data_IF_062121737638
#
_entry.id   IF_062121737638
#
_cell.length_a   1.000
_cell.length_b   1.000
_cell.length_c   1.000
_cell.angle_alpha   90.00
_cell.angle_beta   90.00
_cell.angle_gamma   90.00
#
_symmetry.space_group_name_H-M   'P 1'
#
loop_
_entity.id
_entity.type
_entity.pdbx_description
1 polymer ?
#
# COMPACT_ATOMS: atom_id res chain seq x y z
N UNK A 1 -16.19 -0.60 -17.41
CA UNK A 1 -17.38 -2.02 -17.14
C UNK A 1 -18.71 -1.73 -17.06
N UNK A 2 -19.33 -2.51 -17.91
CA UNK A 2 -20.57 -2.56 -18.09
C UNK A 2 -21.59 -3.63 -17.57
N UNK A 3 -22.23 -3.21 -17.52
CA UNK A 3 -23.75 -3.71 -15.92
C UNK A 3 -22.59 -4.81 -15.14
N UNK A 4 -21.52 -3.91 -14.62
CA UNK A 4 -21.12 -4.84 -13.25
C UNK A 4 -20.67 -5.99 -13.27
N UNK A 5 -20.17 -6.66 -14.45
CA UNK A 5 -19.63 -7.61 -14.70
C UNK A 5 -18.37 -7.90 -13.90
N UNK A 6 -18.21 -9.29 -13.33
CA UNK A 6 -17.36 -9.38 -12.34
C UNK A 6 -16.26 -10.64 -13.03
N UNK A 7 -14.66 -10.06 -13.23
CA UNK A 7 -13.82 -10.76 -13.71
C UNK A 7 -13.56 -11.97 -13.39
N UNK A 8 -13.27 -11.72 -12.13
CA UNK A 8 -12.68 -12.31 -11.06
C UNK A 8 -12.61 -11.76 -9.49
N UNK A 9 -13.02 -12.81 -8.46
CA UNK A 9 -13.07 -12.22 -6.80
C UNK A 9 -11.97 -12.74 -6.01
N UNK A 10 -11.68 -12.79 -4.88
CA UNK A 10 -10.98 -13.26 -3.55
C UNK A 10 -11.75 -12.76 -2.50
N UNK A 11 -11.86 -13.46 -1.41
CA UNK A 11 -12.17 -13.34 -0.42
C UNK A 11 -11.08 -12.63 0.43
N UNK A 12 -11.33 -11.47 0.75
CA UNK A 12 -10.13 -10.75 2.03
C UNK A 12 -10.65 -9.50 2.72
N UNK A 13 -10.75 -9.63 3.47
CA UNK A 13 -11.77 -8.49 4.18
C UNK A 13 -10.59 -7.27 4.25
N UNK A 14 -10.91 -5.98 3.78
CA UNK A 14 -10.29 -4.70 3.97
C UNK A 14 -10.71 -3.78 3.91
N UNK A 15 -10.46 -2.34 4.71
CA UNK A 15 -11.14 -1.36 4.82
C UNK A 15 -10.46 -0.22 4.07
N UNK A 16 -9.22 -0.90 3.10
CA UNK A 16 -9.16 0.05 2.22
C UNK A 16 -8.76 -0.13 0.76
N UNK A 17 -8.78 0.96 0.06
CA UNK A 17 -8.62 1.04 -1.44
C UNK A 17 -7.34 -0.03 -1.83
N UNK A 18 -7.31 -1.23 -2.41
CA UNK A 18 -6.28 -1.73 -2.94
C UNK A 18 -5.27 -0.55 -4.17
N UNK A 19 -3.65 -1.11 -3.91
CA UNK A 19 -3.04 -0.31 -4.64
C UNK A 19 -2.75 -1.39 -6.14
N UNK A 20 -2.81 -0.41 -7.50
CA UNK A 20 -3.15 -1.27 -8.65
C UNK A 20 -1.46 -0.85 -9.74
N UNK A 21 -0.63 -1.94 -9.61
CA UNK A 21 0.45 -2.05 -10.19
C UNK A 21 0.08 -2.09 -11.95
N UNK A 22 1.67 -2.83 -12.73
CA UNK A 22 1.12 -3.06 -13.71
C UNK A 22 0.77 -4.54 -13.82
N UNK A 23 1.17 -5.35 -12.83
CA UNK A 23 0.99 -6.62 -12.76
C UNK A 23 1.06 -7.45 -12.00
N UNK A 24 0.40 -6.15 -10.49
CA UNK A 24 0.08 -6.99 -9.10
C UNK A 24 -1.36 -5.82 -8.49
N UNK A 25 -1.94 -6.49 -8.02
CA UNK A 25 -2.82 -5.26 -6.95
C UNK A 25 -2.20 -6.01 -5.53
N UNK A 26 -2.39 -4.97 -4.83
CA UNK A 26 -1.95 -5.41 -3.62
C UNK A 26 -2.81 -4.78 -2.42
N UNK A 27 -3.18 -5.79 -1.62
CA UNK A 27 -3.89 -5.22 -0.66
C UNK A 27 -3.94 -5.42 0.76
N UNK A 28 -3.96 -4.57 1.68
CA UNK A 28 -3.78 -4.24 2.80
C UNK A 28 -5.12 -5.06 3.69
N UNK A 29 -4.96 -5.80 4.11
CA UNK A 29 -5.75 -6.53 4.83
C UNK A 29 -6.30 -5.61 6.07
N UNK A 30 -7.73 -6.18 6.92
CA UNK A 30 -8.02 -5.81 8.12
C UNK A 30 -7.22 -6.04 9.12
N UNK A 31 -6.56 -7.05 9.39
CA UNK A 31 -5.62 -7.19 10.56
C UNK A 31 -4.12 -6.66 10.52
N UNK A 32 -3.89 -6.25 8.92
CA UNK A 32 -2.64 -5.64 8.68
C UNK A 32 -1.31 -6.73 7.72
N UNK A 33 -2.29 -7.37 7.18
CA UNK A 33 -1.23 -8.35 6.81
C UNK A 33 -1.55 -7.26 4.88
N UNK A 34 -0.17 -8.17 4.64
CA UNK A 34 -0.41 -7.77 3.14
C UNK A 34 -0.30 -8.30 2.42
N UNK A 35 -0.81 -8.55 1.20
CA UNK A 35 -1.40 -9.67 0.01
C UNK A 35 -1.03 -9.45 -1.23
N UNK A 36 0.01 -9.76 -1.89
CA UNK A 36 0.14 -8.90 -3.34
C UNK A 36 -0.37 -10.08 -4.10
N UNK A 37 -1.23 -9.66 -5.26
CA UNK A 37 -2.40 -10.87 -6.26
C UNK A 37 -1.38 -10.55 -7.68
N UNK A 38 -1.56 -11.55 -8.53
CA UNK A 38 -1.18 -11.47 -9.51
C UNK A 38 -2.58 -11.46 -10.44
N UNK A 39 -2.72 -10.04 -11.57
CA UNK A 39 -3.70 -9.81 -12.21
C UNK A 39 -3.92 -10.82 -13.07
N UNK A 40 -2.82 -11.02 -13.89
CA UNK A 40 -3.12 -11.80 -15.19
C UNK A 40 -3.64 -13.11 -14.41
N UNK A 41 -3.06 -14.10 -13.70
CA UNK A 41 -3.40 -15.21 -13.26
C UNK A 41 -4.12 -15.51 -12.11
N UNK A 42 -5.08 -14.03 -11.42
CA UNK A 42 -5.48 -14.13 -9.98
C UNK A 42 -5.41 -14.78 -8.82
N UNK A 43 -3.77 -15.53 -9.27
CA UNK A 43 -3.03 -15.79 -8.10
C UNK A 43 -2.57 -14.78 -6.95
N UNK A 44 -2.48 -15.24 -5.71
CA UNK A 44 -1.79 -14.83 -4.71
C UNK A 44 -0.02 -15.19 -4.74
N UNK A 45 0.43 -13.85 -4.79
CA UNK A 45 1.90 -14.48 -5.34
C UNK A 45 2.88 -14.49 -4.04
N UNK A 46 2.48 -13.32 -3.40
CA UNK A 46 3.01 -13.52 -2.08
C UNK A 46 2.12 -12.61 -0.95
N UNK A 47 2.66 -13.01 0.49
CA UNK A 47 2.16 -12.43 2.08
C UNK A 47 2.99 -12.44 2.20
N UNK A 48 2.39 -11.09 3.77
CA UNK A 48 3.40 -11.13 4.97
C UNK A 48 2.62 -10.96 6.04
N UNK A 49 3.12 -10.81 7.02
CA UNK A 49 2.23 -9.97 8.64
C UNK A 49 2.85 -9.09 9.20
N UNK A 50 4.01 -9.02 8.38
CA UNK A 50 5.27 -8.03 9.18
C UNK A 50 4.84 -6.44 9.78
N UNK A 51 3.71 -6.31 9.58
CA UNK A 51 3.06 -5.03 9.51
C UNK A 51 1.69 -4.96 10.56
N UNK A 52 1.38 -6.23 10.69
CA UNK A 52 0.49 -6.98 11.40
C UNK A 52 -0.44 -5.82 12.94
N UNK A 53 -1.37 -5.25 12.63
CA UNK A 53 -1.61 -4.87 14.22
C UNK A 53 -1.63 -3.40 14.31
N UNK A 54 -0.80 -2.39 12.99
CA UNK A 54 0.12 -1.43 12.35
C UNK A 54 -0.94 -0.71 11.85
N UNK A 55 -1.85 -0.58 11.93
CA UNK A 55 -3.35 -0.16 11.46
C UNK A 55 -2.57 0.76 10.08
N UNK A 56 -2.76 0.05 8.75
CA UNK A 56 -2.34 0.74 7.99
C UNK A 56 -3.05 1.66 7.03
N UNK A 57 -2.90 2.99 6.64
CA UNK A 57 -4.05 3.47 5.32
C UNK A 57 -3.48 2.48 4.44
N UNK A 58 -4.33 3.12 2.89
CA UNK A 58 -4.84 2.27 1.82
C UNK A 58 -3.00 3.06 1.15
N UNK A 59 -2.89 1.84 0.80
CA UNK A 59 -1.59 1.38 -0.42
C UNK A 59 -1.45 2.00 -1.60
N UNK A 60 -0.64 2.98 -1.65
CA UNK A 60 -0.31 3.75 -3.03
C UNK A 60 1.12 3.22 -4.04
N UNK A 61 0.48 3.03 -5.28
CA UNK A 61 1.91 2.72 -6.36
C UNK A 61 2.55 3.59 -6.56
N UNK A 62 3.71 3.09 -6.41
CA UNK A 62 4.56 4.54 -7.45
C UNK A 62 5.85 3.29 -7.57
N UNK A 63 6.10 3.33 -8.89
CA UNK A 63 7.21 2.77 -9.81
C UNK A 63 7.19 0.89 -9.45
N UNK A 64 8.01 0.33 -9.40
CA UNK A 64 7.66 -0.81 -8.56
C UNK A 64 7.75 -1.29 -7.35
N UNK A 65 7.52 0.15 -6.39
CA UNK A 65 7.06 -0.12 -4.88
C UNK A 65 5.10 0.10 -4.52
N UNK A 66 5.31 -0.10 -3.79
CA UNK A 66 4.19 0.23 -2.82
C UNK A 66 4.44 1.57 -1.64
N UNK A 67 3.86 2.58 -1.60
CA UNK A 67 3.90 3.01 0.11
C UNK A 67 2.73 2.48 0.81
N UNK A 68 2.66 2.60 2.19
CA UNK A 68 2.02 2.32 2.78
C UNK A 68 2.38 2.92 4.38
N UNK A 69 0.90 3.56 4.98
CA UNK A 69 1.51 3.99 6.07
C UNK A 69 1.33 3.53 7.05
N UNK A 70 1.54 3.76 8.76
CA UNK A 70 1.09 3.05 10.00
C UNK A 70 0.41 3.87 10.85
N UNK A 71 -0.08 3.76 12.02
CA UNK A 71 -0.45 4.33 12.91
C UNK A 71 0.48 5.35 13.45
N UNK A 72 1.85 5.00 13.80
CA UNK A 72 2.85 5.21 14.40
C UNK A 72 3.74 6.45 13.44
N UNK A 73 3.18 6.29 12.09
CA UNK A 73 3.51 7.57 11.42
C UNK A 73 4.78 7.31 10.88
N UNK A 74 5.15 5.48 10.73
CA UNK A 74 5.95 5.42 9.71
C UNK A 74 5.63 4.69 8.69
N UNK A 75 6.33 5.50 7.22
CA UNK A 75 5.79 4.78 5.86
C UNK A 75 7.21 4.06 5.12
N UNK A 76 6.07 2.73 4.71
CA UNK A 76 7.12 1.78 4.33
C UNK A 76 6.76 1.06 2.73
N UNK A 77 7.64 1.12 2.34
CA UNK A 77 8.15 1.57 0.63
C UNK A 77 8.61 -0.42 0.17
N UNK A 78 7.72 -1.20 0.05
CA UNK A 78 7.25 -2.21 -0.25
C UNK A 78 7.22 -2.82 -1.64
N UNK A 79 7.93 -3.99 -2.00
CA UNK A 79 8.57 -3.86 -3.30
C UNK A 79 7.21 -5.30 -3.61
N UNK A 80 6.79 -4.89 -5.16
CA UNK A 80 5.34 -4.83 -5.49
C UNK A 80 5.58 -6.64 -5.55
N UNK A 81 6.83 -6.91 -6.53
CA UNK A 81 6.96 -8.37 -6.66
C UNK A 81 6.96 -9.20 -5.94
N UNK A 82 7.45 -9.16 -5.02
CA UNK A 82 7.81 -10.43 -3.39
C UNK A 82 7.24 -9.81 -2.03
N UNK A 83 6.78 -8.29 -2.32
CA UNK A 83 6.45 -8.27 -0.66
C UNK A 83 7.34 -8.09 -0.12
N UNK A 84 8.53 -7.80 -0.36
CA UNK A 84 9.81 -7.32 0.52
C UNK A 84 9.82 -6.07 0.88
N UNK A 85 9.99 -5.74 2.03
CA UNK A 85 10.05 -4.18 2.50
C UNK A 85 11.54 -4.01 2.41
N UNK A 86 11.26 -3.01 1.37
CA UNK A 86 12.69 -2.33 0.95
C UNK A 86 13.47 -0.92 1.87
N UNK A 87 12.66 -0.18 2.52
CA UNK A 87 12.52 0.77 3.59
C UNK A 87 11.53 1.16 4.43
N UNK A 88 11.77 1.52 5.40
CA UNK A 88 10.52 2.80 6.02
C UNK A 88 11.54 3.57 6.65
N UNK A 89 10.64 5.36 6.58
CA UNK A 89 11.01 6.54 7.27
C UNK A 89 9.47 6.80 8.04
N UNK A 90 10.29 7.34 9.35
CA UNK A 90 9.37 8.26 10.16
C UNK A 90 8.64 9.34 9.21
N UNK A 91 7.59 9.82 9.21
CA UNK A 91 7.02 10.98 8.33
C UNK A 91 6.07 11.66 9.67
N UNK A 92 5.30 11.26 10.49
CA UNK A 92 4.64 11.75 11.10
C UNK A 92 4.33 11.05 12.43
N UNK A 93 5.03 11.39 13.96
CA UNK A 93 5.33 10.81 14.81
C UNK A 93 3.48 10.86 15.37
N UNK A 94 2.72 11.21 15.11
CA UNK A 94 1.24 11.40 15.00
C UNK A 94 0.49 10.23 14.52
N UNK A 95 1.34 9.66 13.15
CA UNK A 95 0.50 8.55 12.42
C UNK A 95 0.13 8.93 11.23
N UNK A 96 0.33 8.33 10.19
CA UNK A 96 -0.87 8.41 9.02
C UNK A 96 -1.84 7.37 8.59
N UNK A 97 -2.63 7.70 8.60
CA UNK A 97 -4.48 7.40 8.33
C UNK A 97 -4.53 7.92 7.14
N UNK A 98 -4.65 9.24 6.67
CA UNK A 98 -5.29 9.83 5.81
C UNK A 98 -4.52 8.62 4.18
N UNK A 99 -5.57 8.63 3.29
CA UNK A 99 -5.05 8.38 2.04
C UNK A 99 -4.16 8.92 1.70
N UNK A 100 -3.21 8.33 0.88
CA UNK A 100 -2.08 9.03 -0.16
C UNK A 100 -2.42 9.42 -1.21
N UNK A 101 -2.19 9.97 -2.11
CA UNK A 101 -1.94 10.99 -3.32
C UNK A 101 -0.63 10.71 -4.23
N UNK A 102 -0.80 9.63 -5.52
CA UNK A 102 0.45 9.28 -5.88
C UNK A 102 0.39 10.84 -7.15
N UNK A 103 1.16 11.62 -6.82
CA UNK A 103 1.61 12.77 -7.86
C UNK A 103 2.65 12.25 -8.72
N UNK A 104 2.62 11.82 -10.28
CA UNK A 104 3.92 11.66 -11.15
C UNK A 104 5.11 10.73 -9.99
N UNK A 105 6.20 11.23 -9.59
CA UNK A 105 7.06 10.26 -8.85
C UNK A 105 6.96 10.52 -7.56
N UNK A 106 5.68 11.23 -6.90
CA UNK A 106 5.98 11.26 -5.76
C UNK A 106 4.31 10.88 -5.08
N UNK A 107 4.74 10.93 -4.17
CA UNK A 107 3.30 10.21 -3.12
C UNK A 107 3.47 11.40 -2.08
N UNK A 108 2.18 12.02 -1.85
CA UNK A 108 1.81 13.11 -0.84
C UNK A 108 1.13 12.74 -0.01
N UNK A 109 1.47 12.36 1.57
CA UNK A 109 0.37 12.39 2.51
C UNK A 109 0.73 13.59 3.62
N UNK A 110 -0.88 13.72 4.03
CA UNK A 110 -0.82 14.45 5.02
C UNK A 110 -1.34 13.24 6.73
N UNK A 111 0.01 13.78 7.16
CA UNK A 111 -0.11 13.19 8.64
C UNK A 111 -1.10 13.50 9.73
N UNK A 112 -1.23 12.41 10.59
CA UNK A 112 -2.03 13.07 11.72
C UNK A 112 -1.48 14.48 12.84
N UNK A 113 -0.55 14.83 12.10
CA UNK A 113 0.05 16.10 12.97
C UNK A 113 -0.30 17.03 12.05
N UNK A 114 -0.90 17.05 10.98
CA UNK A 114 -1.49 18.54 10.18
C UNK A 114 -0.44 18.81 9.14
N UNK A 115 0.63 17.83 9.33
CA UNK A 115 1.86 18.24 8.41
C UNK A 115 1.23 17.53 6.68
N UNK A 116 2.12 18.05 5.75
CA UNK A 116 1.81 17.63 4.35
C UNK A 116 3.33 17.49 3.80
N UNK A 117 3.10 16.52 3.13
CA UNK A 117 4.57 15.91 3.43
C UNK A 117 4.90 14.98 1.41
N UNK A 118 5.89 15.38 0.80
CA UNK A 118 5.76 14.75 -0.44
C UNK A 118 6.98 14.00 -0.39
N UNK A 119 6.91 12.49 -0.61
CA UNK A 119 8.26 11.43 -0.15
C UNK A 119 8.25 10.79 -2.13
N UNK A 120 9.43 10.68 -2.39
CA UNK A 120 10.02 9.67 -3.53
C UNK A 120 10.42 8.51 -2.86
N UNK A 121 10.86 7.42 -3.75
CA UNK A 121 11.84 6.70 -3.62
C UNK A 121 13.44 6.55 -4.26
N UNK A 122 14.35 6.95 -3.57
CA UNK A 122 15.57 7.13 -3.95
C UNK A 122 16.02 5.89 -4.20
N UNK A 123 16.83 4.80 -5.05
CA UNK A 123 17.78 4.34 -5.24
C UNK A 123 19.16 4.42 -4.64
N UNK A 124 19.38 3.31 -3.74
CA UNK A 124 21.20 3.53 -3.49
C UNK A 124 21.49 3.30 -4.66
#
# INVERSE_FOLDING_TARGET
>A
LRSGEERWSRSVSSLRAPAVGDDNVVVAAYDGRVIGYDLASRREVWRHDKLQWRRLNAPVTLGEHILIGDFEGYLYAIRQSDGSIDGRTQADVKGVRSPMVRYRDRVILFGNGGQIASYRIVEP
#
